data_IF_560091613609
#
_entry.id   IF_560091613609
#
_cell.length_a   1.000
_cell.length_b   1.000
_cell.length_c   1.000
_cell.angle_alpha   90.00
_cell.angle_beta   90.00
_cell.angle_gamma   90.00
#
_symmetry.space_group_name_H-M   'P 1'
#
loop_
_entity.id
_entity.type
_entity.pdbx_description
1 polymer ?
#
# COMPACT_ATOMS: atom_id res chain seq x y z
N UNK A 1 14.83 20.22 -4.30
CA UNK A 1 15.58 19.63 -3.15
C UNK A 1 17.03 20.43 -3.31
N UNK A 2 17.93 21.36 -2.64
CA UNK A 2 19.10 21.98 -3.33
C UNK A 2 20.05 21.43 -2.05
N UNK A 3 20.64 20.63 -2.56
CA UNK A 3 21.69 20.38 -1.13
C UNK A 3 22.37 21.33 -0.78
N UNK A 4 22.39 21.93 0.71
CA UNK A 4 23.01 23.04 1.31
C UNK A 4 24.69 22.15 1.19
N UNK A 5 25.55 23.34 1.29
CA UNK A 5 27.42 23.12 1.75
C UNK A 5 27.19 22.54 2.55
N UNK A 6 26.48 22.18 3.18
CA UNK A 6 26.71 21.52 4.77
C UNK A 6 25.69 19.98 4.82
N UNK A 7 25.71 19.25 3.26
CA UNK A 7 24.98 18.01 3.16
C UNK A 7 23.88 17.64 4.54
N UNK A 8 23.35 18.65 4.48
CA UNK A 8 21.81 18.38 5.32
C UNK A 8 21.26 18.03 3.90
N UNK A 9 19.88 16.99 4.26
CA UNK A 9 18.88 17.16 3.31
C UNK A 9 17.65 18.00 3.07
N UNK A 10 17.33 19.04 2.55
CA UNK A 10 16.26 19.95 2.31
C UNK A 10 14.64 18.59 1.64
N UNK A 11 14.39 18.86 2.63
CA UNK A 11 12.91 18.05 2.86
C UNK A 11 12.07 19.24 2.58
N UNK A 12 10.78 18.71 1.16
CA UNK A 12 9.96 19.95 0.75
C UNK A 12 9.10 20.48 1.91
N UNK A 13 9.73 21.96 1.62
CA UNK A 13 8.48 22.58 2.92
C UNK A 13 7.08 22.60 2.03
N UNK A 14 6.10 22.77 3.24
CA UNK A 14 4.75 22.99 2.73
C UNK A 14 4.13 24.41 2.41
N UNK A 15 4.25 24.47 1.02
CA UNK A 15 3.92 25.73 0.68
C UNK A 15 2.48 25.87 0.38
N UNK A 16 1.86 25.73 0.91
CA UNK A 16 0.14 25.79 1.37
C UNK A 16 -0.84 25.00 2.09
N UNK A 17 -1.74 26.37 2.27
CA UNK A 17 -2.53 26.35 3.68
C UNK A 17 -3.25 24.77 3.13
N UNK A 18 -3.51 24.17 4.33
CA UNK A 18 -5.04 22.80 4.69
C UNK A 18 -6.42 23.39 3.67
N UNK A 19 -6.42 24.99 3.79
CA UNK A 19 -7.56 25.20 2.76
C UNK A 19 -7.69 25.46 1.23
N UNK A 20 -6.34 25.53 0.94
CA UNK A 20 -5.71 25.09 -0.06
C UNK A 20 -5.40 24.65 -0.99
N UNK A 21 -5.04 23.34 -0.03
CA UNK A 21 -5.08 21.84 -0.41
C UNK A 21 -6.29 21.19 -0.39
N UNK A 22 -7.39 21.61 0.47
CA UNK A 22 -8.56 21.04 0.76
C UNK A 22 -8.97 21.42 -1.35
N UNK A 23 -9.51 22.87 -1.44
CA UNK A 23 -9.98 23.52 -2.50
C UNK A 23 -9.36 22.46 -4.02
N UNK A 24 -7.83 22.43 -4.17
CA UNK A 24 -7.25 21.48 -4.55
C UNK A 24 -7.59 20.76 -4.50
N UNK A 25 -8.33 19.23 -3.99
CA UNK A 25 -9.19 18.27 -3.81
C UNK A 25 -9.87 18.23 -4.42
N UNK A 26 -10.86 19.15 -4.51
CA UNK A 26 -12.19 19.61 -5.16
C UNK A 26 -12.15 19.35 -6.57
N UNK A 27 -11.28 20.64 -7.18
CA UNK A 27 -10.77 20.49 -8.47
C UNK A 27 -10.18 19.31 -8.77
N UNK A 28 -9.84 18.70 -8.26
CA UNK A 28 -9.27 17.22 -9.07
C UNK A 28 -10.10 16.19 -8.92
N UNK A 29 -11.30 15.89 -7.66
CA UNK A 29 -12.33 15.21 -7.42
C UNK A 29 -12.97 15.45 -9.04
N UNK A 30 -13.41 16.83 -9.08
CA UNK A 30 -14.05 16.99 -10.10
C UNK A 30 -13.76 17.12 -11.68
N UNK A 31 -12.53 16.83 -11.54
CA UNK A 31 -11.85 17.42 -13.21
C UNK A 31 -11.60 18.51 -13.92
N UNK A 32 -11.37 18.54 -15.10
CA UNK A 32 -11.57 19.21 -16.08
C UNK A 32 -13.37 19.46 -16.24
N UNK A 33 -14.18 20.44 -16.13
CA UNK A 33 -15.67 20.22 -16.55
C UNK A 33 -15.69 21.42 -17.23
N UNK A 34 -16.95 21.29 -18.67
CA UNK A 34 -16.76 21.90 -19.37
C UNK A 34 -16.32 22.09 -20.86
N UNK A 35 -15.65 20.65 -21.32
CA UNK A 35 -14.18 20.66 -22.31
C UNK A 35 -13.03 21.36 -22.19
N UNK A 36 -12.18 21.58 -23.25
CA UNK A 36 -10.36 21.93 -22.08
C UNK A 36 -10.81 23.36 -22.98
N UNK A 37 -11.72 23.96 -21.58
CA UNK A 37 -11.67 25.58 -21.90
C UNK A 37 -9.93 25.80 -20.59
N UNK A 38 -9.61 26.92 -21.43
CA UNK A 38 -8.03 27.02 -20.52
C UNK A 38 -8.07 27.45 -19.52
N UNK A 39 -9.18 28.42 -18.55
CA UNK A 39 -9.39 28.24 -17.58
C UNK A 39 -9.31 27.06 -17.18
N UNK A 40 -10.21 26.05 -17.05
CA UNK A 40 -10.11 24.71 -16.23
C UNK A 40 -8.84 23.73 -16.32
N UNK A 41 -8.61 23.92 -17.30
CA UNK A 41 -7.11 23.14 -17.52
C UNK A 41 -5.57 23.72 -16.84
N UNK A 42 -6.31 25.24 -16.52
CA UNK A 42 -5.12 25.93 -15.57
C UNK A 42 -5.50 25.67 -14.03
N UNK A 43 -6.15 25.35 -13.81
CA UNK A 43 -7.03 25.38 -12.46
C UNK A 43 -6.42 23.75 -12.23
N UNK A 44 -6.70 23.15 -13.03
CA UNK A 44 -6.23 21.89 -12.64
C UNK A 44 -4.59 21.26 -12.64
N UNK A 45 -4.47 21.95 -13.77
CA UNK A 45 -2.42 22.07 -13.96
C UNK A 45 -2.20 22.14 -11.87
N UNK A 46 -2.76 23.64 -11.39
CA UNK A 46 -2.36 23.88 -10.05
C UNK A 46 -2.53 23.56 -9.33
N UNK A 47 -3.71 22.70 -9.39
CA UNK A 47 -4.36 21.78 -8.42
C UNK A 47 -3.67 20.50 -8.14
N UNK A 48 -2.94 19.93 -9.30
CA UNK A 48 -1.57 19.11 -9.19
C UNK A 48 -0.55 19.62 -8.43
N UNK A 49 0.09 20.67 -8.80
CA UNK A 49 1.03 21.23 -7.96
C UNK A 49 0.96 20.81 -6.63
N UNK A 50 0.01 21.46 -6.39
CA UNK A 50 -0.77 21.51 -4.55
C UNK A 50 -0.66 20.26 -4.10
N UNK A 51 -1.17 19.49 -4.48
CA UNK A 51 -1.12 18.26 -4.53
C UNK A 51 -0.12 17.26 -4.38
N UNK A 52 1.65 17.77 -5.20
CA UNK A 52 2.39 17.32 -5.35
C UNK A 52 3.24 17.67 -4.13
N UNK A 53 3.25 18.99 -3.79
CA UNK A 53 4.01 19.74 -2.87
C UNK A 53 3.35 18.91 -1.39
N UNK A 54 1.88 18.61 -1.59
CA UNK A 54 1.32 18.42 0.66
C UNK A 54 1.81 16.79 0.00
N UNK A 55 1.85 16.24 -0.41
CA UNK A 55 1.99 15.05 -0.27
C UNK A 55 3.49 14.39 -0.66
N UNK A 56 4.60 15.26 -1.13
CA UNK A 56 5.53 15.18 -1.19
C UNK A 56 6.41 15.55 0.15
N UNK A 57 5.63 16.38 1.13
CA UNK A 57 6.07 16.78 2.28
C UNK A 57 5.53 15.75 3.32
N UNK A 58 4.94 14.71 2.88
CA UNK A 58 4.51 13.47 3.94
C UNK A 58 6.33 12.77 4.01
N UNK A 59 6.73 12.72 3.44
CA UNK A 59 8.19 12.15 2.75
C UNK A 59 8.95 11.87 4.06
N UNK A 60 9.16 13.23 4.58
CA UNK A 60 9.75 13.83 6.14
C UNK A 60 9.68 13.05 7.31
N UNK A 61 7.94 12.94 7.24
CA UNK A 61 7.43 12.43 8.28
C UNK A 61 7.34 11.03 8.37
N UNK A 62 6.83 9.85 7.20
CA UNK A 62 6.99 8.63 6.97
C UNK A 62 8.71 8.18 7.10
N UNK A 63 9.84 8.97 6.83
CA UNK A 63 11.03 8.40 6.85
C UNK A 63 11.11 8.52 8.24
N UNK A 64 11.11 9.48 9.17
CA UNK A 64 11.28 9.62 10.41
C UNK A 64 10.18 8.74 11.24
N UNK A 65 9.02 8.49 11.02
CA UNK A 65 8.03 7.22 11.86
C UNK A 65 9.51 5.84 11.51
N UNK A 66 9.39 5.48 10.48
CA UNK A 66 10.21 4.11 9.62
C UNK A 66 11.50 4.06 11.28
N UNK A 67 12.14 4.91 10.95
CA UNK A 67 13.58 4.70 12.13
C UNK A 67 12.81 4.62 13.40
N UNK A 68 11.44 5.09 13.50
CA UNK A 68 10.96 5.03 15.59
C UNK A 68 10.70 3.47 14.86
N UNK A 69 9.84 2.63 13.91
CA UNK A 69 9.08 1.64 14.07
C UNK A 69 10.19 0.71 14.02
N UNK A 70 11.00 0.67 12.92
CA UNK A 70 12.42 -0.54 13.42
C UNK A 70 12.99 -0.72 14.51
N UNK A 71 13.19 0.50 15.11
CA UNK A 71 13.57 0.28 16.83
C UNK A 71 12.64 -0.05 17.54
N UNK A 72 11.19 0.09 17.19
CA UNK A 72 10.17 -0.38 17.90
C UNK A 72 10.62 -2.15 17.95
N UNK A 73 10.04 -2.51 16.68
CA UNK A 73 10.55 -4.16 16.04
C UNK A 73 11.47 -4.41 17.18
N UNK A 74 12.91 -4.16 16.98
CA UNK A 74 13.82 -4.64 17.56
C UNK A 74 13.74 -4.57 19.04
N UNK A 75 13.31 -3.86 19.73
CA UNK A 75 13.16 -3.96 21.26
C UNK A 75 11.98 -4.88 21.34
N UNK A 76 11.40 -4.94 20.56
CA UNK A 76 10.20 -6.00 20.67
C UNK A 76 10.64 -7.84 20.29
N UNK A 77 11.32 -7.65 19.57
CA UNK A 77 12.55 -9.44 19.26
C UNK A 77 11.88 -9.41 17.92
N UNK A 78 11.47 -8.59 17.00
CA UNK A 78 10.86 -8.55 15.63
C UNK A 78 11.74 -8.56 14.58
N UNK A 79 12.77 -8.52 15.02
CA UNK A 79 13.78 -8.36 13.66
C UNK A 79 13.65 -9.16 12.63
N UNK A 80 12.64 -9.98 12.48
CA UNK A 80 12.15 -10.87 10.95
C UNK A 80 11.10 -10.02 10.16
N UNK A 81 10.76 -8.82 10.88
CA UNK A 81 9.39 -8.17 10.32
C UNK A 81 9.91 -7.50 9.17
N UNK A 82 8.76 -7.35 7.98
CA UNK A 82 9.16 -6.63 6.91
C UNK A 82 8.85 -4.91 7.06
N UNK A 83 9.08 -3.78 6.80
CA UNK A 83 8.62 -2.74 6.99
C UNK A 83 8.91 -1.87 5.69
N UNK A 84 8.02 -1.61 5.29
CA UNK A 84 7.71 -0.66 3.49
C UNK A 84 7.47 0.91 4.07
N UNK A 85 7.48 1.53 3.57
CA UNK A 85 7.00 3.00 3.24
C UNK A 85 6.62 2.97 1.84
N UNK A 86 5.73 3.71 1.64
CA UNK A 86 5.06 4.83 0.82
C UNK A 86 4.62 6.03 0.72
N UNK A 87 4.81 6.54 -0.81
CA UNK A 87 3.47 7.87 -0.54
C UNK A 87 2.55 7.64 -1.49
N UNK A 88 1.25 7.63 -1.09
CA UNK A 88 -0.12 7.41 -2.07
C UNK A 88 0.13 7.43 -3.07
N UNK A 89 0.29 7.26 -4.39
CA UNK A 89 0.06 7.42 -5.93
C UNK A 89 -0.72 8.40 -6.00
N UNK A 90 -0.92 9.52 -7.04
CA UNK A 90 -1.64 10.40 -7.28
C UNK A 90 -3.04 9.84 -7.78
N UNK A 91 -3.07 9.26 -8.60
CA UNK A 91 -4.69 8.73 -9.32
C UNK A 91 -4.84 8.04 -8.18
N UNK A 92 -4.76 7.05 -7.31
CA UNK A 92 -5.00 6.25 -5.93
C UNK A 92 -6.04 8.14 -5.07
N UNK A 93 -5.29 8.89 -4.97
CA UNK A 93 -5.43 10.19 -4.24
C UNK A 93 -6.78 10.53 -5.07
N UNK A 94 -6.79 10.87 -6.19
CA UNK A 94 -7.91 11.13 -7.00
C UNK A 94 -9.14 10.39 -6.82
N UNK A 95 -9.19 8.95 -7.46
CA UNK A 95 -9.92 8.11 -7.15
C UNK A 95 -10.58 8.06 -6.05
N UNK A 96 -9.86 8.33 -4.54
CA UNK A 96 -10.32 7.91 -3.38
C UNK A 96 -10.97 9.25 -3.58
N UNK A 97 -10.90 10.45 -3.87
CA UNK A 97 -11.59 11.82 -3.39
C UNK A 97 -12.87 11.57 -4.38
N UNK A 98 -12.83 11.34 -5.36
CA UNK A 98 -13.92 10.79 -6.19
C UNK A 98 -15.03 9.99 -5.81
N UNK A 99 -14.84 8.24 -4.98
CA UNK A 99 -15.76 8.05 -4.02
C UNK A 99 -15.69 8.71 -2.92
N UNK A 100 -15.18 9.30 -2.52
CA UNK A 100 -16.27 9.24 -0.74
C UNK A 100 -15.82 11.02 -1.44
N UNK A 101 -17.46 11.87 -1.65
CA UNK A 101 -17.73 13.04 -1.70
C UNK A 101 -17.50 13.51 -0.73
N UNK A 102 -17.60 13.31 0.41
CA UNK A 102 -16.88 14.56 2.06
C UNK A 102 -15.94 14.06 2.30
N UNK A 103 -15.07 13.66 1.24
CA UNK A 103 -13.48 13.23 1.65
C UNK A 103 -12.74 14.68 0.86
N UNK A 104 -12.03 15.07 2.22
CA UNK A 104 -10.81 16.33 2.27
C UNK A 104 -9.75 16.33 2.31
N UNK A 105 -8.80 16.40 0.94
CA UNK A 105 -7.37 16.35 0.31
C UNK A 105 -6.77 16.06 1.62
N UNK A 106 -6.89 17.37 2.65
CA UNK A 106 -5.98 17.66 3.84
C UNK A 106 -6.26 16.74 4.69
N UNK A 107 -7.45 15.79 5.16
CA UNK A 107 -8.08 15.04 6.04
C UNK A 107 -7.44 13.83 5.29
N UNK A 108 -6.78 13.57 4.32
CA UNK A 108 -7.06 11.74 3.67
C UNK A 108 -5.82 11.25 5.00
N UNK A 109 -5.81 9.98 5.56
CA UNK A 109 -5.10 9.50 5.98
C UNK A 109 -3.88 8.70 6.06
N UNK A 110 -3.70 8.47 4.61
CA UNK A 110 -3.28 7.42 3.97
C UNK A 110 -2.20 7.94 2.53
N UNK A 111 -1.88 8.90 3.06
CA UNK A 111 -0.71 10.07 2.20
C UNK A 111 0.27 9.42 1.91
N UNK A 112 0.63 9.19 3.26
CA UNK A 112 2.00 8.93 4.09
C UNK A 112 1.66 7.68 4.39
N UNK A 113 2.02 6.47 4.05
CA UNK A 113 1.45 4.87 4.56
C UNK A 113 3.09 4.26 4.68
N UNK A 114 2.60 3.65 5.89
CA UNK A 114 3.98 2.42 6.46
C UNK A 114 3.00 1.45 6.63
N UNK A 115 4.00 0.11 6.39
CA UNK A 115 3.26 -1.06 6.53
C UNK A 115 4.10 -2.02 7.08
N UNK A 116 4.20 -2.73 8.04
CA UNK A 116 4.57 -3.77 8.54
C UNK A 116 4.07 -4.99 8.25
N UNK A 117 4.81 -6.20 8.30
CA UNK A 117 4.58 -7.59 8.07
C UNK A 117 5.27 -8.37 8.73
N UNK A 118 4.40 -9.50 9.84
CA UNK A 118 4.59 -10.06 10.68
C UNK A 118 4.99 -10.96 10.85
N UNK A 119 4.95 -12.79 10.88
CA UNK A 119 5.16 -14.27 10.92
C UNK A 119 3.54 -14.55 11.63
N UNK A 120 2.53 -13.69 12.44
CA UNK A 120 1.48 -13.97 13.12
C UNK A 120 0.82 -13.16 14.14
N UNK A 121 -0.43 -13.74 14.22
CA UNK A 121 -1.01 -12.95 14.65
C UNK A 121 -0.93 -12.67 16.70
N UNK A 122 -0.41 -13.47 17.42
CA UNK A 122 0.66 -12.51 18.56
C UNK A 122 1.55 -11.52 18.33
N UNK A 123 2.37 -11.59 17.09
CA UNK A 123 3.16 -10.55 16.73
C UNK A 123 2.56 -9.61 16.70
N UNK A 124 1.47 -9.32 15.67
CA UNK A 124 0.63 -8.32 15.35
C UNK A 124 -0.10 -7.57 16.50
N UNK A 125 -0.71 -8.59 17.28
CA UNK A 125 -1.12 -8.10 18.82
C UNK A 125 0.00 -7.32 19.71
N UNK A 126 0.93 -8.02 19.71
CA UNK A 126 2.47 -7.75 20.63
C UNK A 126 2.77 -6.17 20.09
N UNK A 127 3.07 -6.00 18.79
CA UNK A 127 2.43 -4.82 18.26
C UNK A 127 2.03 -3.93 18.26
N UNK A 128 0.38 -4.15 18.07
CA UNK A 128 -0.41 -3.10 18.27
C UNK A 128 -0.28 -2.71 20.03
N UNK A 129 -0.18 -3.61 20.85
CA UNK A 129 -0.52 -3.03 22.22
C UNK A 129 0.83 -2.38 22.48
N UNK A 130 1.93 -2.23 21.85
CA UNK A 130 3.29 -1.13 22.14
C UNK A 130 2.67 0.18 21.94
N UNK A 131 1.50 0.42 20.71
CA UNK A 131 1.56 1.42 20.39
C UNK A 131 0.11 1.95 21.30
N UNK A 132 -0.33 1.29 22.06
CA UNK A 132 -1.52 1.59 22.72
C UNK A 132 -0.79 1.97 24.39
N UNK A 133 -0.16 1.06 24.33
CA UNK A 133 0.54 1.26 26.09
C UNK A 133 1.42 2.16 25.58
N UNK A 134 2.15 2.85 24.67
CA UNK A 134 3.05 3.95 24.55
C UNK A 134 1.94 5.12 25.30
N UNK A 135 0.45 5.11 24.53
CA UNK A 135 -0.11 6.18 25.05
C UNK A 135 -0.44 6.43 26.40
N UNK A 136 0.12 5.44 27.67
CA UNK A 136 -0.08 5.14 29.11
C UNK A 136 1.20 6.04 29.95
N UNK A 137 1.82 6.81 29.23
CA UNK A 137 3.07 7.28 29.99
C UNK A 137 4.65 6.85 29.65
N UNK A 138 4.23 6.54 28.36
CA UNK A 138 6.33 6.22 27.78
C UNK A 138 5.80 7.11 26.23
N UNK A 139 7.03 8.37 26.05
CA UNK A 139 7.19 9.12 24.71
C UNK A 139 7.03 8.32 23.37
N UNK A 140 5.56 8.35 23.16
CA UNK A 140 5.76 8.11 21.45
C UNK A 140 4.81 9.74 21.57
N UNK A 141 5.80 10.35 20.79
CA UNK A 141 5.84 11.81 20.48
C UNK A 141 4.02 12.11 19.01
N UNK A 142 3.76 11.30 18.98
CA UNK A 142 2.92 11.28 17.74
C UNK A 142 1.66 10.79 18.36
N UNK A 143 0.52 11.45 17.88
CA UNK A 143 -1.00 11.67 18.74
C UNK A 143 -1.45 10.51 17.59
N UNK A 144 -2.15 8.94 18.60
CA UNK A 144 -2.82 8.18 17.25
C UNK A 144 -4.32 8.67 17.19
N UNK A 145 -4.80 9.35 16.36
CA UNK A 145 -5.89 9.32 15.90
C UNK A 145 -7.39 8.24 15.56
N UNK A 146 -6.39 7.65 15.11
CA UNK A 146 -7.76 6.57 14.63
C UNK A 146 -7.31 4.86 14.34
N UNK A 147 -8.28 3.78 15.02
CA UNK A 147 -7.70 2.60 15.01
C UNK A 147 -8.80 1.98 13.78
N UNK A 148 -8.16 1.02 13.04
CA UNK A 148 -9.34 0.05 12.62
C UNK A 148 -8.98 -1.44 12.69
N UNK A 149 -9.52 -1.85 13.38
CA UNK A 149 -9.06 -3.65 13.15
C UNK A 149 -9.65 -4.20 12.19
N UNK A 150 -9.38 -4.36 11.02
CA UNK A 150 -10.01 -5.00 9.76
C UNK A 150 -9.83 -6.68 10.07
N UNK A 151 -8.70 -7.13 10.97
CA UNK A 151 -8.59 -8.67 11.50
C UNK A 151 -10.21 -9.17 12.37
N UNK A 152 -10.61 -8.54 13.28
CA UNK A 152 -11.41 -8.22 13.86
C UNK A 152 -13.33 -7.84 13.10
N UNK A 153 -12.89 -7.39 12.57
CA UNK A 153 -14.11 -6.92 11.70
C UNK A 153 -13.50 -6.62 10.17
N UNK A 154 -13.77 -7.90 9.63
CA UNK A 154 -12.92 -8.27 8.16
C UNK A 154 -14.43 -7.49 7.50
N UNK A 155 -13.75 -6.90 5.68
CA UNK A 155 -14.19 -6.37 4.71
C UNK A 155 -14.92 -7.64 3.96
N UNK A 156 -15.81 -7.04 3.85
CA UNK A 156 -16.34 -7.96 2.58
C UNK A 156 -15.67 -8.87 1.50
N UNK A 157 -14.62 -7.62 1.13
CA UNK A 157 -13.52 -8.32 -0.01
C UNK A 157 -12.78 -9.42 0.42
N UNK A 158 -12.94 -9.49 2.13
CA UNK A 158 -11.76 -10.54 2.30
C UNK A 158 -10.72 -9.90 3.10
N UNK A 159 -10.56 -8.34 2.73
CA UNK A 159 -8.96 -7.67 3.16
C UNK A 159 -9.57 -7.90 4.88
N UNK A 160 -7.96 -8.05 5.19
CA UNK A 160 -7.64 -8.07 6.68
C UNK A 160 -6.51 -7.42 6.85
N UNK A 161 -6.39 -6.58 8.09
CA UNK A 161 -5.41 -5.56 8.47
C UNK A 161 -5.49 -4.54 9.69
N UNK A 162 -4.96 -4.63 10.78
CA UNK A 162 -4.88 -3.27 11.62
C UNK A 162 -4.05 -2.06 11.19
N UNK A 163 -5.07 -1.38 10.88
CA UNK A 163 -4.34 0.39 10.88
C UNK A 163 -4.61 0.99 11.96
N UNK A 164 -3.20 1.63 12.20
CA UNK A 164 -3.38 2.35 12.99
C UNK A 164 -2.79 4.34 12.23
N UNK A 165 -3.48 4.72 12.96
CA UNK A 165 -3.52 6.24 11.89
C UNK A 165 -2.91 7.04 13.02
N UNK A 166 -1.66 8.25 12.84
CA UNK A 166 -0.95 9.14 13.84
C UNK A 166 -1.24 10.35 13.24
N UNK A 167 -1.40 11.28 14.10
CA UNK A 167 -0.58 12.52 13.77
C UNK A 167 0.64 12.87 13.89
N UNK A 168 1.52 13.39 13.21
CA UNK A 168 3.05 13.66 13.30
C UNK A 168 2.87 14.81 14.68
N UNK A 169 4.08 14.70 14.96
CA UNK A 169 4.59 15.72 15.87
C UNK A 169 6.01 15.28 15.79
N UNK A 170 6.80 16.38 15.83
CA UNK A 170 8.08 16.61 15.76
C UNK A 170 8.98 17.74 16.12
N UNK A 171 9.29 18.33 17.53
CA UNK A 171 9.54 19.48 17.73
C UNK A 171 10.86 19.95 17.43
N UNK A 172 11.88 19.08 16.37
CA UNK A 172 13.12 19.48 15.36
C UNK A 172 12.58 20.04 14.10
N UNK A 173 11.36 19.30 14.00
CA UNK A 173 10.83 19.77 12.37
C UNK A 173 9.50 20.19 12.44
N UNK A 174 8.78 21.26 12.93
CA UNK A 174 7.44 21.53 13.60
C UNK A 174 6.53 21.88 11.94
N UNK A 175 7.27 22.06 11.15
CA UNK A 175 6.65 22.30 9.94
C UNK A 175 5.77 21.28 9.75
N UNK A 176 6.18 20.17 9.47
CA UNK A 176 5.72 19.04 9.43
C UNK A 176 4.31 18.41 10.42
N UNK A 177 4.50 19.29 11.41
CA UNK A 177 3.26 18.96 12.39
C UNK A 177 1.63 19.27 12.28
N UNK A 178 0.98 17.86 12.48
CA UNK A 178 -0.33 17.73 12.59
C UNK A 178 -0.75 16.53 11.02
N UNK A 179 0.51 16.38 10.03
CA UNK A 179 0.44 15.45 8.95
C UNK A 179 -0.26 13.95 9.00
N UNK A 180 -0.98 13.54 8.81
CA UNK A 180 -1.25 11.92 8.95
C UNK A 180 -0.38 11.25 8.55
N UNK A 181 -0.35 10.30 9.12
CA UNK A 181 0.17 9.19 8.45
C UNK A 181 -0.47 7.73 8.83
N UNK A 182 -0.68 7.05 8.00
CA UNK A 182 -1.32 5.35 8.53
C UNK A 182 -0.32 4.34 8.52
N UNK A 183 -0.17 3.35 9.53
CA UNK A 183 0.32 2.29 9.81
C UNK A 183 0.20 0.86 9.38
N UNK A 184 -0.28 0.37 8.84
CA UNK A 184 -1.04 -1.08 8.48
C UNK A 184 0.41 -1.90 9.12
N UNK A 185 -0.74 -3.26 10.10
CA UNK A 185 0.62 -4.00 10.71
C UNK A 185 -0.14 -5.41 9.84
N UNK A 186 0.38 -6.10 9.36
CA UNK A 186 0.04 -7.58 8.58
C UNK A 186 0.67 -8.62 9.21
N UNK A 187 0.01 -9.76 8.82
CA UNK A 187 0.81 -11.42 9.36
C UNK A 187 1.05 -11.27 7.63
N UNK A 188 2.32 -12.18 7.86
CA UNK A 188 2.50 -12.71 6.14
C UNK A 188 1.30 -13.01 5.54
N UNK A 189 0.38 -13.96 6.06
CA UNK A 189 -0.70 -14.51 5.13
C UNK A 189 -1.85 -13.62 4.86
N UNK A 190 -2.14 -12.13 5.30
CA UNK A 190 -3.02 -10.98 4.96
C UNK A 190 -2.43 -10.69 3.94
N UNK A 191 -0.85 -10.44 3.81
CA UNK A 191 0.07 -9.80 2.91
C UNK A 191 -0.01 -10.41 1.72
N UNK A 192 -0.08 -11.85 1.70
CA UNK A 192 0.22 -12.55 0.67
C UNK A 192 -1.38 -12.73 -0.10
N UNK A 193 -2.06 -12.41 0.42
CA UNK A 193 -3.65 -12.32 0.05
C UNK A 193 -4.02 -10.75 -0.82
N UNK A 194 -3.56 -9.86 0.15
CA UNK A 194 -3.14 -8.46 -0.13
C UNK A 194 -2.64 -8.83 -2.14
N UNK A 195 -1.57 -9.21 -1.83
CA UNK A 195 -0.42 -9.00 -2.78
C UNK A 195 -1.31 -9.55 -4.35
N UNK A 196 -1.59 -10.70 -3.97
CA UNK A 196 -2.59 -11.71 -4.79
C UNK A 196 -4.09 -10.48 -5.73
N UNK A 197 -4.95 -10.31 -4.75
CA UNK A 197 -5.55 -9.07 -5.02
C UNK A 197 -5.12 -8.09 -5.95
N UNK A 198 -4.22 -7.42 -5.72
CA UNK A 198 -3.58 -6.09 -5.98
C UNK A 198 -2.84 -6.48 -7.57
N UNK A 199 -2.50 -8.17 -7.71
CA UNK A 199 -1.66 -8.20 -9.12
C UNK A 199 -2.93 -8.92 -9.76
N UNK A 200 -3.79 -9.43 -8.94
CA UNK A 200 -4.76 -9.94 -10.21
C UNK A 200 -6.15 -9.09 -10.66
N UNK A 201 -5.74 -8.15 -10.26
CA UNK A 201 -6.65 -6.35 -10.12
C UNK A 201 -6.22 -5.49 -11.14
N UNK A 202 -4.68 -5.67 -11.21
CA UNK A 202 -3.79 -5.26 -12.47
C UNK A 202 -4.14 -5.72 -13.36
N UNK A 203 -4.16 -7.04 -13.98
CA UNK A 203 -4.25 -7.43 -15.16
C UNK A 203 -5.72 -7.66 -15.57
N UNK A 204 -6.52 -7.29 -14.17
CA UNK A 204 -7.68 -7.92 -15.03
C UNK A 204 -8.70 -6.10 -14.97
N UNK A 205 -7.78 -5.31 -14.74
CA UNK A 205 -8.45 -3.62 -14.95
C UNK A 205 -9.29 -3.36 -13.79
N UNK A 206 -9.09 -3.88 -12.59
CA UNK A 206 -10.39 -3.48 -11.63
C UNK A 206 -9.58 -3.19 -10.36
N UNK A 207 -10.62 -2.47 -9.65
CA UNK A 207 -9.90 -2.77 -8.14
C UNK A 207 -10.41 -3.20 -7.09
N UNK A 208 -9.94 -4.36 -6.98
CA UNK A 208 -10.72 -5.89 -6.59
C UNK A 208 -10.52 -5.50 -5.18
N UNK A 209 -9.60 -5.10 -4.55
CA UNK A 209 -9.25 -4.99 -3.25
C UNK A 209 -10.42 -3.99 -2.90
N UNK A 210 -11.22 -2.94 -3.68
CA UNK A 210 -12.07 -1.81 -3.43
C UNK A 210 -13.26 -2.26 -3.48
N UNK A 211 -13.35 -3.68 -3.57
CA UNK A 211 -14.76 -4.40 -4.72
C UNK A 211 -15.42 -3.82 -5.27
N UNK A 212 -14.26 -3.55 -6.87
CA UNK A 212 -14.33 -3.21 -8.06
C UNK A 212 -13.95 -4.34 -8.76
N UNK A 213 -15.43 -5.01 -9.57
CA UNK A 213 -15.05 -5.85 -10.37
C UNK A 213 -15.71 -7.11 -11.17
N UNK A 214 -15.00 -7.91 -11.82
CA UNK A 214 -16.30 -9.39 -11.88
C UNK A 214 -16.42 -9.66 -10.76
N UNK A 215 -17.80 -10.55 -10.42
CA UNK A 215 -17.92 -10.66 -9.16
C UNK A 215 -18.04 -12.06 -8.99
N UNK A 216 -17.69 -13.06 -9.67
CA UNK A 216 -16.54 -14.08 -9.51
C UNK A 216 -15.40 -13.97 -9.15
N UNK A 217 -15.04 -13.04 -9.37
CA UNK A 217 -13.45 -13.02 -8.43
C UNK A 217 -13.31 -12.32 -7.39
N UNK A 218 -14.03 -11.33 -7.12
CA UNK A 218 -14.75 -11.04 -5.84
C UNK A 218 -14.88 -11.81 -4.58
N UNK A 219 -16.07 -12.97 -5.23
CA UNK A 219 -16.29 -13.88 -3.99
C UNK A 219 -15.44 -14.39 -3.82
N UNK A 220 -14.83 -15.12 -5.13
CA UNK A 220 -12.71 -16.02 -5.13
C UNK A 220 -12.09 -15.44 -3.77
N UNK A 221 -11.75 -14.02 -3.94
CA UNK A 221 -10.97 -13.16 -2.89
C UNK A 221 -11.42 -13.39 -1.94
N UNK A 222 -12.79 -13.22 -1.69
CA UNK A 222 -13.84 -13.07 -0.38
C UNK A 222 -13.52 -14.86 0.45
N UNK A 223 -13.69 -16.01 -0.50
CA UNK A 223 -14.01 -16.85 0.42
C UNK A 223 -12.61 -17.50 0.44
N UNK A 224 -11.84 -17.33 -0.35
CA UNK A 224 -9.75 -17.23 -0.15
C UNK A 224 -9.25 -16.76 1.51
N UNK A 225 -10.39 -15.04 1.29
CA UNK A 225 -9.80 -14.68 2.53
C UNK A 225 -10.45 -15.47 3.99
N UNK A 226 -11.65 -15.89 3.80
CA UNK A 226 -12.15 -16.39 4.81
C UNK A 226 -11.34 -17.98 5.22
N UNK A 227 -10.54 -18.45 4.05
CA UNK A 227 -10.09 -19.34 4.79
C UNK A 227 -8.32 -19.58 5.29
N UNK A 228 -8.18 -17.65 5.53
CA UNK A 228 -7.17 -17.20 5.73
C UNK A 228 -7.19 -17.41 7.40
N UNK A 229 -8.54 -16.67 7.56
CA UNK A 229 -9.19 -15.85 8.70
C UNK A 229 -9.06 -17.05 9.77
N UNK A 230 -9.97 -18.64 8.99
CA UNK A 230 -9.76 -20.02 9.93
C UNK A 230 -8.26 -20.20 10.07
N UNK A 231 -7.41 -20.32 9.30
CA UNK A 231 -5.60 -20.65 9.65
C UNK A 231 -5.05 -19.56 10.74
N UNK A 232 -5.75 -18.88 10.50
CA UNK A 232 -5.15 -17.39 11.68
C UNK A 232 -6.29 -17.55 13.19
N UNK A 233 -7.28 -18.38 13.27
CA UNK A 233 -8.01 -17.85 14.30
C UNK A 233 -8.90 -16.96 14.31
N UNK A 234 -9.02 -15.93 13.25
CA UNK A 234 -9.63 -14.81 13.33
C UNK A 234 -11.28 -14.92 12.78
N UNK A 235 -11.83 -13.95 12.97
CA UNK A 235 -13.35 -13.37 12.49
C UNK A 235 -13.10 -13.98 10.80
N UNK A 236 -14.35 -14.65 10.54
CA UNK A 236 -14.32 -15.22 9.17
C UNK A 236 -14.90 -14.07 8.30
N UNK A 237 -15.04 -13.71 6.95
CA UNK A 237 -15.21 -12.94 5.97
C UNK A 237 -16.61 -12.51 6.33
N UNK A 238 -17.34 -11.51 6.43
CA UNK A 238 -18.84 -11.28 6.12
C UNK A 238 -19.36 -11.88 5.41
N UNK A 239 -20.71 -12.87 5.51
CA UNK A 239 -21.17 -14.09 4.70
C UNK A 239 -21.25 -15.44 4.52
N UNK A 240 -19.81 -15.15 4.73
CA UNK A 240 -18.85 -16.58 5.37
C UNK A 240 -19.10 -17.22 7.00
N UNK A 241 -19.40 -16.55 7.79
CA UNK A 241 -19.35 -17.00 9.08
C UNK A 241 -19.87 -17.90 9.69
N UNK A 242 -20.99 -18.94 9.15
CA UNK A 242 -21.43 -20.03 9.29
C UNK A 242 -20.98 -21.24 8.55
N UNK A 243 -19.95 -21.02 7.58
CA UNK A 243 -18.86 -21.98 6.91
C UNK A 243 -18.03 -22.47 7.71
N UNK A 244 -18.14 -23.95 8.01
CA UNK A 244 -16.68 -24.81 8.43
C UNK A 244 -15.83 -24.63 7.42
N UNK A 245 -14.60 -24.49 8.05
CA UNK A 245 -12.79 -24.82 7.43
C UNK A 245 -13.47 -26.07 6.37
N UNK A 246 -14.03 -26.80 6.52
CA UNK A 246 -13.89 -27.87 5.16
C UNK A 246 -14.73 -26.99 3.81
N UNK A 247 -16.23 -26.29 4.43
CA UNK A 247 -16.66 -25.95 3.11
C UNK A 247 -15.99 -25.06 2.63
N UNK A 248 -15.17 -24.06 3.49
CA UNK A 248 -14.60 -22.67 2.86
C UNK A 248 -13.58 -23.41 2.16
N UNK A 249 -12.90 -24.17 2.09
CA UNK A 249 -11.55 -24.74 1.58
C UNK A 249 -12.34 -25.50 0.05
N UNK A 250 -13.33 -26.36 0.09
CA UNK A 250 -13.75 -26.76 -1.05
C UNK A 250 -14.89 -25.67 -2.02
N UNK A 251 -15.19 -24.78 -1.52
CA UNK A 251 -15.61 -23.53 -2.02
C UNK A 251 -14.59 -22.76 -2.84
N UNK A 252 -13.65 -22.20 -1.92
CA UNK A 252 -11.84 -21.59 -2.33
C UNK A 252 -11.90 -22.72 -3.69
N UNK A 253 -11.20 -24.20 -3.28
CA UNK A 253 -10.72 -24.69 -4.60
C UNK A 253 -11.64 -24.74 -5.67
N UNK A 254 -12.72 -24.79 -5.38
CA UNK A 254 -14.01 -24.97 -6.64
C UNK A 254 -14.00 -23.62 -7.26
N UNK A 255 -13.51 -22.45 -7.08
CA UNK A 255 -13.72 -20.95 -7.56
C UNK A 255 -12.64 -20.93 -8.30
N UNK A 256 -11.05 -21.64 -7.44
CA UNK A 256 -9.66 -21.40 -8.15
C UNK A 256 -9.54 -22.13 -9.08
N UNK A 257 -10.23 -23.56 -9.58
CA UNK A 257 -10.55 -24.11 -10.50
C UNK A 257 -11.21 -23.60 -11.73
N UNK A 258 -12.26 -22.93 -11.75
CA UNK A 258 -13.22 -22.43 -12.39
C UNK A 258 -12.74 -21.23 -12.81
N UNK A 259 -11.68 -20.36 -12.49
CA UNK A 259 -11.26 -18.84 -12.88
C UNK A 259 -9.89 -19.61 -13.38
N UNK A 260 -9.06 -20.63 -13.36
CA UNK A 260 -7.63 -20.59 -13.46
C UNK A 260 -6.72 -19.96 -12.72
N UNK A 261 -7.04 -19.79 -11.94
CA UNK A 261 -6.11 -18.45 -10.72
C UNK A 261 -4.99 -18.89 -10.79
N UNK A 262 -4.49 -20.29 -10.27
CA UNK A 262 -3.18 -20.78 -10.48
C UNK A 262 -2.07 -20.54 -11.10
N UNK A 263 -2.97 -20.84 -12.58
CA UNK A 263 -2.37 -21.22 -13.58
C UNK A 263 -2.13 -18.94 -14.27
N UNK A 264 -2.78 -18.27 -13.95
CA UNK A 264 -2.93 -16.73 -14.25
C UNK A 264 -2.07 -16.09 -13.59
N UNK A 265 -1.98 -16.22 -11.92
CA UNK A 265 -0.97 -16.06 -11.38
C UNK A 265 0.48 -16.86 -11.75
N UNK A 266 0.32 -18.12 -11.46
CA UNK A 266 2.08 -18.37 -12.38
C UNK A 266 2.79 -17.47 -13.76
N UNK A 267 2.08 -17.42 -14.70
CA UNK A 267 1.96 -17.29 -15.64
C UNK A 267 2.55 -15.61 -15.48
N UNK A 268 1.64 -15.07 -14.13
CA UNK A 268 2.20 -13.37 -14.52
C UNK A 268 3.55 -13.29 -13.56
N UNK A 269 3.91 -14.37 -12.53
CA UNK A 269 5.04 -14.51 -11.53
C UNK A 269 6.38 -15.13 -12.24
N UNK A 270 6.57 -15.95 -13.34
CA UNK A 270 7.51 -15.87 -13.97
C UNK A 270 7.90 -14.85 -15.12
N UNK A 271 6.94 -14.09 -15.44
CA UNK A 271 7.02 -13.15 -16.10
C UNK A 271 8.39 -11.69 -15.72
N UNK A 272 7.57 -11.30 -14.05
CA UNK A 272 7.99 -10.80 -13.57
C UNK A 272 9.93 -10.62 -13.22
N UNK A 273 10.07 -11.71 -13.29
CA UNK A 273 11.38 -12.56 -12.50
C UNK A 273 12.70 -12.17 -13.80
N UNK A 274 12.21 -11.79 -14.91
CA UNK A 274 13.20 -11.92 -16.39
C UNK A 274 14.07 -10.71 -16.07
N UNK A 275 13.73 -9.17 -15.71
CA UNK A 275 14.31 -7.77 -15.86
C UNK A 275 15.03 -7.80 -14.64
N UNK A 276 14.41 -7.75 -13.31
CA UNK A 276 15.23 -7.07 -12.12
C UNK A 276 16.74 -7.89 -12.45
N UNK A 277 18.03 -6.92 -13.28
CA UNK A 277 19.00 -7.28 -12.78
C UNK A 277 19.70 -5.97 -12.39
N UNK A 278 19.21 -4.85 -12.13
CA UNK A 278 19.47 -3.45 -11.47
C UNK A 278 20.36 -4.35 -9.74
N UNK A 279 21.37 -4.36 -9.70
CA UNK A 279 22.37 -4.92 -8.21
C UNK A 279 22.75 -3.74 -7.76
N UNK A 280 22.12 -2.62 -8.16
CA UNK A 280 22.83 -1.05 -7.46
C UNK A 280 22.18 -0.75 -6.06
N UNK A 281 22.79 -0.75 -5.05
CA UNK A 281 22.47 -0.12 -3.66
C UNK A 281 22.15 1.64 -3.64
N UNK A 282 20.94 1.40 -3.71
CA UNK A 282 20.30 2.62 -3.68
C UNK A 282 19.48 2.91 -2.67
N UNK A 283 18.66 3.84 -2.04
CA UNK A 283 17.85 4.07 -0.66
C UNK A 283 16.71 4.18 -1.37
N UNK A 284 16.40 4.62 -2.61
CA UNK A 284 15.42 5.39 -3.01
C UNK A 284 15.08 4.17 -4.73
N UNK A 285 14.00 3.43 -4.78
CA UNK A 285 14.04 2.59 -6.06
C UNK A 285 12.09 2.84 -6.44
N UNK A 286 12.55 3.29 -8.18
CA UNK A 286 11.60 4.09 -9.12
C UNK A 286 11.31 2.58 -9.55
N UNK A 287 9.97 1.85 -9.25
CA UNK A 287 9.24 0.81 -9.58
C UNK A 287 8.57 0.77 -10.94
N UNK A 288 8.65 0.63 -12.01
CA UNK A 288 7.74 0.87 -12.94
C UNK A 288 7.23 -0.65 -13.39
N UNK A 289 5.80 -0.71 -12.84
CA UNK A 289 5.54 -2.16 -14.04
C UNK A 289 4.75 -1.97 -15.36
N UNK A 290 4.83 -2.53 -16.16
CA UNK A 290 3.80 -2.46 -17.39
C UNK A 290 3.81 -4.36 -17.60
N UNK A 291 2.67 -4.05 -17.41
CA UNK A 291 1.68 -5.59 -17.03
C UNK A 291 1.18 -5.80 -18.57
N UNK A 292 1.27 -4.93 -19.73
CA UNK A 292 0.87 -5.64 -21.14
C UNK A 292 2.19 -6.45 -22.21
N UNK A 293 3.99 -5.43 -21.59
CA UNK A 293 4.90 -5.97 -21.93
C UNK A 293 5.33 -6.82 -20.88
N UNK A 294 4.55 -7.05 -19.67
CA UNK A 294 5.45 -7.94 -18.41
C UNK A 294 6.23 -7.90 -18.07
N UNK A 295 6.82 -6.46 -18.42
CA UNK A 295 8.30 -5.98 -17.66
C UNK A 295 8.29 -5.03 -16.41
N UNK A 296 9.03 -5.21 -15.41
CA UNK A 296 9.56 -4.52 -14.37
C UNK A 296 10.63 -4.07 -14.69
N UNK A 297 11.12 -2.30 -14.67
CA UNK A 297 12.13 -1.50 -14.80
C UNK A 297 12.28 -1.34 -13.18
N UNK A 298 13.40 -0.90 -12.91
CA UNK A 298 13.43 -0.58 -11.36
C UNK A 298 14.85 0.89 -11.61
N UNK A 299 15.01 1.69 -11.21
CA UNK A 299 16.04 2.83 -10.92
C UNK A 299 15.64 3.15 -9.84
N UNK A 300 17.33 3.01 -9.34
CA UNK A 300 17.85 3.03 -7.86
C UNK A 300 18.41 4.32 -7.60
N UNK A 301 18.32 5.16 -6.66
CA UNK A 301 18.88 6.59 -6.46
C UNK A 301 19.65 6.36 -4.98
N UNK A 302 20.26 7.01 -4.73
CA UNK A 302 21.32 7.19 -3.72
C UNK A 302 20.69 8.13 -2.84
N UNK A 303 20.53 8.24 -1.39
CA UNK A 303 20.38 8.95 -0.68
C UNK A 303 19.90 10.51 -0.79
N UNK A 304 20.65 11.37 -1.55
CA UNK A 304 20.95 12.45 -1.55
C UNK A 304 20.40 12.88 -3.45
N UNK A 305 19.73 11.62 -4.10
CA UNK A 305 19.32 12.01 -5.43
C UNK A 305 17.42 11.53 -4.83
N UNK A 306 16.95 12.04 -3.72
CA UNK A 306 15.54 12.08 -3.72
C UNK A 306 14.77 12.69 -4.56
N UNK A 307 15.37 13.87 -4.97
CA UNK A 307 14.54 14.86 -5.90
C UNK A 307 14.16 14.37 -7.75
N UNK A 308 15.69 14.15 -8.27
CA UNK A 308 15.62 13.32 -9.29
C UNK A 308 14.62 12.22 -9.54
N UNK A 309 14.60 11.50 -8.44
CA UNK A 309 13.85 10.34 -8.24
C UNK A 309 12.22 10.62 -8.07
N UNK A 310 11.81 11.44 -6.99
CA UNK A 310 10.42 12.28 -7.29
C UNK A 310 10.27 12.91 -8.79
N UNK A 311 11.04 13.24 -9.76
CA UNK A 311 10.53 14.20 -10.70
C UNK A 311 10.27 13.02 -11.69
N UNK A 312 11.33 12.10 -11.76
CA UNK A 312 11.25 10.88 -12.40
C UNK A 312 9.90 10.04 -12.08
N UNK A 313 9.24 9.99 -10.71
CA UNK A 313 8.72 9.28 -10.55
C UNK A 313 7.42 10.39 -11.47
N UNK A 314 7.09 11.66 -10.94
CA UNK A 314 6.27 12.04 -11.11
C UNK A 314 6.42 12.05 -13.13
N UNK A 315 7.38 11.96 -13.90
CA UNK A 315 7.52 11.97 -15.40
C UNK A 315 6.33 10.08 -15.62
N UNK A 316 6.62 9.12 -14.60
CA UNK A 316 6.18 8.14 -14.81
C UNK A 316 4.44 8.31 -14.32
N UNK A 317 4.05 9.11 -13.19
CA UNK A 317 2.67 9.34 -13.19
C UNK A 317 2.46 10.14 -14.14
N UNK A 318 2.08 10.71 -14.83
CA UNK A 318 2.39 11.46 -16.38
C UNK A 318 1.70 10.71 -17.84
N UNK A 319 2.67 9.70 -17.34
CA UNK A 319 2.38 8.59 -18.75
C UNK A 319 0.87 7.80 -18.14
N UNK A 320 0.77 6.98 -16.96
CA UNK A 320 -0.48 6.98 -16.19
C UNK A 320 -1.55 7.78 -16.42
N UNK A 321 -1.28 9.00 -16.30
CA UNK A 321 -2.40 9.78 -16.43
C UNK A 321 -2.90 9.80 -17.99
N UNK A 322 -1.90 10.01 -19.01
CA UNK A 322 -2.23 10.13 -20.21
C UNK A 322 -2.83 8.66 -21.11
N UNK A 323 -2.76 7.81 -20.02
CA UNK A 323 -3.58 6.41 -20.38
C UNK A 323 -2.52 5.35 -21.00
N UNK A 324 -1.51 5.78 -20.35
CA UNK A 324 -0.29 4.01 -20.37
C UNK A 324 -1.01 3.30 -19.60
N UNK A 325 -0.76 1.91 -19.68
CA UNK A 325 -1.12 1.11 -18.94
C UNK A 325 -0.12 0.67 -17.95
N UNK A 326 0.69 1.50 -17.63
CA UNK A 326 1.67 1.30 -16.47
C UNK A 326 1.41 1.39 -15.23
N UNK A 327 2.12 1.07 -14.29
CA UNK A 327 1.55 1.44 -12.39
C UNK A 327 3.42 1.47 -12.18
N UNK A 328 3.30 2.62 -11.55
CA UNK A 328 4.43 3.32 -10.68
C UNK A 328 4.57 3.71 -9.24
N UNK A 329 5.44 3.49 -8.65
CA UNK A 329 5.64 3.40 -7.52
C UNK A 329 7.17 4.04 -6.58
N UNK A 330 7.22 5.22 -6.06
CA UNK A 330 8.76 5.41 -5.83
C UNK A 330 8.81 5.39 -3.99
N UNK A 331 9.34 4.41 -3.60
CA UNK A 331 9.77 3.36 -2.91
C UNK A 331 11.54 3.42 -1.61
N UNK A 332 11.26 3.81 -0.47
CA UNK A 332 12.39 3.50 0.27
C UNK A 332 12.34 1.98 0.84
N UNK A 333 14.33 1.29 0.34
CA UNK A 333 14.27 -0.11 0.97
C UNK A 333 15.42 0.50 0.57
N UNK A 334 16.34 -0.89 1.56
CA UNK A 334 18.29 -1.20 1.95
C UNK A 334 18.53 -1.44 0.45
N UNK A 335 17.99 -2.97 -0.16
CA UNK A 335 18.23 -3.26 -1.14
C UNK A 335 17.12 -3.94 -2.08
N UNK A 336 17.14 -4.57 -3.23
CA UNK A 336 16.05 -5.39 -3.83
C UNK A 336 16.02 -6.64 -3.22
N UNK A 337 16.60 -7.05 -2.31
CA UNK A 337 15.43 -8.16 -1.80
C UNK A 337 14.51 -8.05 -0.99
N UNK A 338 14.83 -6.80 -0.06
CA UNK A 338 14.07 -6.27 1.02
C UNK A 338 13.00 -5.72 0.24
N UNK A 339 13.24 -4.65 -0.93
CA UNK A 339 12.40 -4.63 -2.15
C UNK A 339 11.35 -5.19 -2.34
N UNK A 340 11.58 -6.47 -3.14
CA UNK A 340 10.79 -7.50 -3.29
C UNK A 340 9.90 -8.13 -2.43
N UNK A 341 10.81 -7.94 -1.23
CA UNK A 341 9.82 -8.67 0.29
C UNK A 341 8.46 -7.46 0.92
N UNK A 342 9.07 -6.29 0.43
CA UNK A 342 8.07 -5.44 0.82
C UNK A 342 6.69 -4.91 -0.02
N UNK A 343 7.55 -5.12 -1.37
CA UNK A 343 6.44 -5.18 -2.40
C UNK A 343 5.96 -5.85 -3.72
N UNK A 344 6.01 -6.69 -3.06
CA UNK A 344 5.58 -8.34 -4.28
C UNK A 344 4.88 -8.15 -5.45
N UNK A 345 3.64 -7.03 -5.40
CA UNK A 345 2.79 -7.18 -5.97
C UNK A 345 3.34 -6.18 -7.05
N UNK A 346 4.52 -5.46 -6.93
CA UNK A 346 5.30 -4.86 -8.39
C UNK A 346 6.10 -5.81 -9.36
N UNK A 347 6.12 -6.57 -7.92
CA UNK A 347 6.89 -7.83 -8.91
C UNK A 347 6.32 -8.99 -9.46
N UNK A 348 5.44 -8.89 -9.34
CA UNK A 348 4.26 -10.11 -8.94
C UNK A 348 4.48 -11.09 -8.51
N UNK A 349 4.97 -11.09 -7.28
CA UNK A 349 5.19 -12.39 -6.28
C UNK A 349 4.07 -12.93 -6.24
N UNK A 350 2.98 -13.83 -6.70
CA UNK A 350 2.16 -14.66 -5.78
C UNK A 350 2.49 -15.69 -5.37
N UNK A 351 3.15 -15.94 -5.44
CA UNK A 351 3.98 -17.73 -5.00
C UNK A 351 3.51 -17.99 -3.90
N UNK A 352 3.82 -16.86 -2.43
CA UNK A 352 3.09 -17.30 -1.65
C UNK A 352 1.45 -17.69 -1.28
N UNK A 353 0.27 -17.02 -2.57
CA UNK A 353 -0.56 -17.24 -2.49
C UNK A 353 -0.81 -18.50 -3.13
N UNK A 354 -0.09 -19.03 -4.58
CA UNK A 354 -0.34 -20.10 -5.25
C UNK A 354 0.02 -21.44 -4.26
N UNK A 355 1.08 -21.35 -3.41
CA UNK A 355 1.29 -21.96 -2.52
C UNK A 355 0.37 -22.65 -1.35
N UNK A 356 -0.40 -21.75 -1.17
CA UNK A 356 -1.49 -22.17 -0.27
C UNK A 356 -2.70 -22.31 -0.90
N UNK A 357 -3.18 -22.15 -2.05
CA UNK A 357 -3.87 -22.97 -3.02
C UNK A 357 -3.60 -24.27 -2.82
N UNK A 358 -2.35 -24.17 -3.19
CA UNK A 358 -1.56 -25.76 -3.73
C UNK A 358 -2.27 -26.56 -2.31
N UNK A 359 -1.66 -26.31 -0.88
CA UNK A 359 -1.95 -26.59 0.34
C UNK A 359 -4.17 -26.55 0.22
N UNK A 360 -4.59 -26.20 0.15
CA UNK A 360 -6.11 -25.86 0.61
C UNK A 360 -6.78 -27.58 -0.55
N UNK A 361 -6.13 -27.25 -1.80
CA UNK A 361 -6.05 -28.59 -2.73
C UNK A 361 -5.95 -29.76 -1.88
N UNK A 362 -4.76 -30.12 -1.14
CA UNK A 362 -4.35 -30.73 -0.51
C UNK A 362 -5.44 -31.65 0.35
N UNK A 363 -5.73 -30.32 1.34
CA UNK A 363 -6.26 -30.72 2.32
C UNK A 363 -8.08 -30.97 1.72
N UNK A 364 -8.71 -30.32 0.93
CA UNK A 364 -9.86 -30.41 0.21
C UNK A 364 -9.81 -32.13 -0.57
N UNK A 365 -8.74 -33.09 -0.53
CA UNK A 365 -8.86 -34.47 -0.78
C UNK A 365 -8.72 -35.22 0.15
N UNK A 366 -8.15 -35.06 1.38
CA UNK A 366 -8.16 -35.49 2.70
C UNK A 366 -9.58 -35.88 2.88
N UNK A 367 -9.84 -37.04 2.46
CA UNK A 367 -10.82 -37.77 3.30
C UNK A 367 -10.83 -37.54 5.08
N UNK A 368 -11.76 -36.90 5.85
CA UNK A 368 -11.20 -36.81 7.35
C UNK A 368 -11.98 -37.99 7.47
#
# INVERSE_FOLDING_TARGET
>A
MVITKNGTMDWPELKYSRNQVNKAGEILRDGIKGGMEEGSLRAWVEARKVLSNWRSCHGYPINTFQSTLRDKLDKLGLRKAIVAQRLKRTPSIISKLRRFESMRLARMQDIGGLRTVVSNMGQVQLLRDSYQKSLEGIMFKHDMVAERDYIENPKDSGYRSVHLVFRYRNDRAPSYNGLLLELQIRTWIQHTWATAVETMGTFLKYALKSSEGPEEWLRFFAVAGSVFAHMEKCAPVPGYESFSWRKTIELTVKAAEALGVRDKLQAYSVAANAISKDTRKGRYHLIVLDPIKKEVSIRSYSRDRLDEASEDYTKEEEKITKGEPIDAVLVAAGDIKELKRAYPNYFLDTRGFVRLLDKMREWSQRKG
#
